data_IF_156590525797
#
_entry.id   IF_156590525797
#
_cell.length_a   1.000
_cell.length_b   1.000
_cell.length_c   1.000
_cell.angle_alpha   90.00
_cell.angle_beta   90.00
_cell.angle_gamma   90.00
#
_symmetry.space_group_name_H-M   'P 1'
#
loop_
_entity.id
_entity.type
_entity.pdbx_description
1 polymer ?
#
# COMPACT_ATOMS: atom_id res chain seq x y z
N UNK A 1 -22.45 20.19 7.61
CA UNK A 1 -22.33 20.15 7.46
C UNK A 1 -21.85 20.12 7.49
N UNK A 2 -21.60 19.73 7.26
CA UNK A 2 -20.39 19.36 7.80
C UNK A 2 -19.83 18.82 7.40
N UNK A 3 -19.51 18.77 7.66
CA UNK A 3 -18.41 18.73 7.60
C UNK A 3 -18.29 18.13 7.33
N UNK A 4 -17.51 18.03 7.67
CA UNK A 4 -17.03 17.50 7.44
C UNK A 4 -16.06 17.64 7.45
N UNK A 5 -15.92 17.13 7.41
CA UNK A 5 -14.76 16.32 7.30
C UNK A 5 -13.81 17.61 7.49
N UNK A 6 -13.54 17.95 8.11
CA UNK A 6 -11.99 18.02 7.45
C UNK A 6 -11.54 17.52 6.49
N UNK A 7 -11.06 18.76 5.92
CA UNK A 7 -10.33 18.45 5.31
C UNK A 7 -9.04 17.49 5.37
N UNK A 8 -9.07 16.94 4.75
CA UNK A 8 -7.15 16.62 5.09
C UNK A 8 -6.77 17.39 4.45
N UNK A 9 -5.52 17.89 5.24
CA UNK A 9 -4.01 18.78 4.78
C UNK A 9 -3.92 18.01 3.40
N UNK A 10 -4.29 17.13 3.22
CA UNK A 10 -3.81 16.99 1.83
C UNK A 10 -5.01 16.04 1.00
N UNK A 11 -5.57 16.66 0.56
CA UNK A 11 -6.65 15.63 -0.34
C UNK A 11 -6.33 14.65 -1.27
N UNK A 12 -4.96 14.53 -1.28
CA UNK A 12 -4.40 13.20 -2.26
C UNK A 12 -3.74 12.18 -1.23
N UNK A 13 -3.78 12.40 0.08
CA UNK A 13 -3.04 11.16 0.99
C UNK A 13 -4.21 10.27 0.97
N UNK A 14 -4.29 9.04 1.15
CA UNK A 14 -4.97 8.18 1.52
C UNK A 14 -3.85 6.96 2.25
N UNK A 15 -4.78 5.52 3.05
CA UNK A 15 -4.43 4.67 2.87
C UNK A 15 -4.57 3.40 2.24
N UNK A 16 -3.56 2.27 2.08
CA UNK A 16 -3.85 1.18 1.32
C UNK A 16 -3.68 0.18 2.42
N UNK A 17 -5.12 -0.82 2.49
CA UNK A 17 -4.50 -2.02 2.93
C UNK A 17 -3.66 -3.08 2.05
N UNK A 18 -2.46 -4.11 2.23
CA UNK A 18 -1.81 -4.40 1.95
C UNK A 18 -2.27 -5.95 2.39
N UNK A 19 -2.07 -7.31 1.75
CA UNK A 19 -1.38 -8.57 2.33
C UNK A 19 -0.44 -9.07 1.57
N UNK A 20 0.45 -8.90 2.60
CA UNK A 20 2.16 -9.15 2.38
C UNK A 20 2.10 -10.74 2.34
N UNK A 21 3.09 -11.42 1.53
CA UNK A 21 3.51 -12.39 0.90
C UNK A 21 4.90 -12.71 0.79
N UNK A 22 5.45 -12.81 2.04
CA UNK A 22 6.81 -12.74 2.16
C UNK A 22 7.57 -14.05 1.80
N UNK A 23 8.93 -14.30 1.67
CA UNK A 23 9.32 -15.82 0.99
C UNK A 23 9.04 -15.83 -0.42
N UNK A 24 8.92 -15.14 -0.86
CA UNK A 24 8.17 -15.24 -2.51
C UNK A 24 9.86 -15.49 -3.57
N UNK A 25 9.46 -16.37 -4.21
CA UNK A 25 10.55 -16.34 -5.16
C UNK A 25 10.91 -15.11 -5.87
N UNK A 26 10.18 -13.92 -5.91
CA UNK A 26 10.24 -12.85 -6.44
C UNK A 26 9.18 -11.64 -6.50
N UNK A 27 9.46 -10.35 -6.04
CA UNK A 27 8.44 -9.35 -6.22
C UNK A 27 7.35 -9.39 -7.16
N UNK A 28 6.45 -9.34 -6.29
CA UNK A 28 5.43 -9.20 -7.28
C UNK A 28 4.23 -8.09 -6.71
N UNK A 29 3.60 -7.47 -7.38
CA UNK A 29 2.17 -6.90 -6.95
C UNK A 29 1.01 -6.38 -7.77
N UNK A 30 -0.28 -7.23 -7.14
CA UNK A 30 -1.24 -7.76 -7.74
C UNK A 30 -2.12 -8.69 -7.28
N UNK A 31 -3.40 -8.20 -7.15
CA UNK A 31 -4.66 -8.92 -6.88
C UNK A 31 -4.98 -8.58 -5.31
N UNK A 32 -5.73 -9.44 -5.35
CA UNK A 32 -7.16 -8.79 -4.07
C UNK A 32 -7.21 -9.58 -3.22
N UNK A 33 -7.29 -9.55 -2.33
CA UNK A 33 -7.30 -10.50 -0.87
C UNK A 33 -8.73 -9.75 0.00
N UNK A 34 -9.92 -10.52 0.58
CA UNK A 34 -10.46 -9.92 1.32
C UNK A 34 -10.03 -10.04 2.85
N UNK A 35 -9.55 -8.88 3.11
CA UNK A 35 -9.45 -8.93 4.87
C UNK A 35 -9.43 -8.13 5.62
N UNK A 36 -9.10 -7.85 6.91
CA UNK A 36 -9.70 -7.59 8.39
C UNK A 36 -9.54 -5.78 7.94
N UNK A 37 -8.54 -5.15 6.96
CA UNK A 37 -8.89 -3.69 6.95
C UNK A 37 -10.05 -3.66 5.10
N UNK A 38 -10.33 -4.57 4.92
CA UNK A 38 -11.13 -3.94 3.56
C UNK A 38 -10.18 -4.64 2.56
N UNK A 39 -10.89 -4.78 1.33
CA UNK A 39 -9.91 -5.28 0.00
C UNK A 39 -8.35 -4.81 0.17
N UNK A 40 -7.48 -5.96 -0.30
CA UNK A 40 -6.30 -5.59 0.08
C UNK A 40 -6.06 -5.30 -0.75
N UNK A 41 -4.37 -5.59 -1.11
CA UNK A 41 -3.80 -5.48 -2.36
C UNK A 41 -2.51 -6.48 -1.95
N UNK A 42 -2.34 -7.68 -2.95
CA UNK A 42 -1.60 -8.61 -2.58
C UNK A 42 0.19 -8.08 -3.07
N UNK A 43 0.77 -7.98 -1.75
CA UNK A 43 2.17 -8.15 -2.67
C UNK A 43 2.84 -8.97 -1.86
N UNK A 44 3.78 -9.63 -2.97
CA UNK A 44 4.42 -10.63 -2.32
C UNK A 44 6.08 -9.88 -2.78
N UNK A 45 6.69 -10.10 -1.71
CA UNK A 45 8.41 -10.22 -1.49
C UNK A 45 9.31 -11.19 -1.12
N UNK A 46 10.60 -10.94 -1.81
CA UNK A 46 11.49 -11.82 -1.65
C UNK A 46 12.04 -12.19 -0.14
N UNK A 47 12.09 -11.23 0.63
CA UNK A 47 12.85 -10.96 1.83
C UNK A 47 11.72 -11.71 2.89
N UNK A 48 12.32 -11.99 3.96
CA UNK A 48 11.29 -12.63 4.91
C UNK A 48 10.79 -12.06 5.71
N UNK A 49 10.02 -12.34 6.80
CA UNK A 49 9.32 -11.42 7.81
C UNK A 49 9.82 -11.28 8.86
N UNK A 50 11.30 -11.85 8.80
CA UNK A 50 11.92 -11.21 10.28
C UNK A 50 12.47 -10.20 10.06
N UNK A 51 12.50 -9.33 11.11
CA UNK A 51 13.17 -7.89 11.81
C UNK A 51 12.70 -6.69 10.47
N UNK A 52 11.57 -7.05 10.08
CA UNK A 52 10.86 -5.96 9.34
C UNK A 52 11.18 -5.73 7.87
N UNK A 53 12.06 -6.97 7.36
CA UNK A 53 12.52 -6.77 6.08
C UNK A 53 11.34 -6.63 4.93
N UNK A 54 10.26 -7.89 5.25
CA UNK A 54 9.07 -8.07 4.33
C UNK A 54 8.10 -6.68 4.44
N UNK A 55 8.31 -5.95 5.41
CA UNK A 55 7.70 -5.25 5.60
C UNK A 55 8.60 -3.55 4.64
N UNK A 56 9.71 -3.60 4.50
CA UNK A 56 10.32 -2.68 4.04
C UNK A 56 10.62 -2.90 2.42
N UNK A 57 10.51 -4.15 2.33
CA UNK A 57 10.33 -4.59 0.98
C UNK A 57 9.05 -4.44 0.38
N UNK A 58 7.67 -4.20 1.24
CA UNK A 58 6.42 -4.07 0.61
C UNK A 58 6.51 -2.64 0.13
N UNK A 59 6.78 -1.89 1.18
CA UNK A 59 6.99 -0.06 1.37
C UNK A 59 7.47 0.11 0.14
N UNK A 60 8.79 -0.38 -0.14
CA UNK A 60 9.23 0.24 -1.62
C UNK A 60 8.36 -0.81 -3.23
N UNK A 61 8.37 -1.95 -2.96
CA UNK A 61 7.45 -2.28 -3.88
C UNK A 61 6.71 -1.57 -4.33
N UNK A 62 5.08 -1.34 -3.25
CA UNK A 62 4.29 -0.38 -3.36
C UNK A 62 4.26 1.34 -3.12
N UNK A 63 5.49 1.70 -3.18
CA UNK A 63 5.57 2.79 -4.04
C UNK A 63 5.99 2.88 -5.09
N UNK A 64 6.99 2.26 -5.82
CA UNK A 64 7.49 1.59 -7.13
C UNK A 64 5.90 1.26 -8.19
N UNK A 65 5.06 0.45 -7.30
CA UNK A 65 3.91 -0.05 -8.06
C UNK A 65 2.54 0.84 -8.57
N UNK A 66 3.29 2.11 -7.28
CA UNK A 66 1.65 2.81 -7.18
C UNK A 66 2.09 4.71 -7.40
N UNK A 67 3.66 4.63 -8.33
CA UNK A 67 3.91 5.36 -9.05
C UNK A 67 4.27 6.49 -8.07
N UNK A 68 4.35 6.65 -6.93
CA UNK A 68 4.68 7.54 -6.16
C UNK A 68 6.29 7.53 -5.02
N UNK A 69 6.85 8.38 -4.34
CA UNK A 69 8.17 7.82 -3.62
C UNK A 69 8.09 7.02 -2.88
N UNK A 70 9.08 6.10 -2.38
CA UNK A 70 9.16 5.58 -1.51
C UNK A 70 9.01 6.44 -0.02
N UNK A 71 9.37 7.76 0.38
CA UNK A 71 9.28 8.13 1.36
C UNK A 71 7.88 8.68 1.90
N UNK A 72 7.32 8.98 0.76
CA UNK A 72 5.87 9.16 0.89
C UNK A 72 4.51 7.80 1.35
N UNK A 73 5.11 6.70 1.60
CA UNK A 73 4.32 5.82 1.75
C UNK A 73 5.39 5.36 2.80
N UNK A 74 4.25 5.18 4.29
CA UNK A 74 4.68 4.67 5.32
C UNK A 74 3.77 3.67 6.10
N UNK A 75 4.14 3.10 6.98
CA UNK A 75 3.54 2.02 7.29
C UNK A 75 2.32 2.36 8.41
N UNK A 76 1.26 2.02 8.78
CA UNK A 76 0.74 2.41 9.57
C UNK A 76 0.04 1.46 10.68
N UNK A 77 -0.36 0.31 10.36
CA UNK A 77 -1.13 -0.73 11.20
C UNK A 77 -0.14 -2.07 10.52
N UNK A 78 -0.21 -2.77 11.73
CA UNK A 78 0.32 -4.29 11.18
C UNK A 78 1.50 -4.57 11.08
N UNK A 79 2.33 -3.75 11.81
CA UNK A 79 4.40 -3.74 12.25
C UNK A 79 4.36 -5.30 11.93
N UNK A 80 3.83 -6.14 12.76
CA UNK A 80 3.65 -7.76 13.00
C UNK A 80 3.00 -8.56 12.37
N UNK A 81 2.09 -7.68 11.23
CA UNK A 81 1.20 -8.98 10.67
C UNK A 81 1.37 -8.79 8.82
N UNK A 82 0.54 -10.08 8.64
CA UNK A 82 0.87 -9.97 7.28
C UNK A 82 -0.84 -9.45 6.66
N UNK A 83 -1.68 -8.71 7.48
CA UNK A 83 -2.86 -7.49 6.95
C UNK A 83 -2.21 -6.13 7.42
N UNK A 84 -1.32 -5.57 6.39
CA UNK A 84 -1.12 -4.42 7.17
C UNK A 84 -1.66 -3.43 5.99
N UNK A 85 -1.32 -1.77 6.83
CA UNK A 85 -2.07 -0.75 6.10
C UNK A 85 -1.04 0.24 6.15
N UNK A 86 -0.54 0.73 5.11
CA UNK A 86 0.12 2.07 4.56
C UNK A 86 -0.63 3.12 4.25
N UNK A 87 0.05 4.67 4.69
CA UNK A 87 -0.25 5.79 4.31
C UNK A 87 0.78 6.48 3.23
N UNK A 88 -0.38 6.30 2.03
CA UNK A 88 0.45 7.40 0.84
C UNK A 88 0.29 8.40 1.32
N UNK A 89 1.25 9.35 1.59
CA UNK A 89 0.41 11.08 1.50
C UNK A 89 1.02 11.19 -0.01
N UNK A 90 0.10 12.46 -0.42
CA UNK A 90 -0.38 12.95 -1.46
C UNK A 90 0.68 13.95 -2.23
N UNK A 91 1.43 14.40 -1.25
CA UNK A 91 2.41 15.59 -1.91
C UNK A 91 3.04 15.34 -3.18
N UNK A 92 2.74 14.03 -3.70
CA UNK A 92 3.56 14.06 -4.86
C UNK A 92 2.40 14.66 -5.98
N UNK A 93 3.19 15.07 -7.46
CA UNK A 93 2.37 15.80 -8.33
C UNK A 93 1.47 14.84 -8.72
N UNK A 94 1.43 13.74 -8.48
CA UNK A 94 0.54 12.73 -9.38
C UNK A 94 -0.44 12.47 -8.11
N UNK A 95 -1.43 14.02 -7.93
CA UNK A 95 -2.64 14.08 -7.01
C UNK A 95 -3.54 12.65 -7.43
N UNK A 96 -3.42 11.92 -6.69
CA UNK A 96 -4.69 10.84 -7.22
C UNK A 96 -4.60 9.34 -7.96
N UNK A 97 -3.71 10.18 -8.82
CA UNK A 97 -3.14 8.91 -10.53
C UNK A 97 -2.98 7.23 -9.36
N UNK A 98 -2.61 7.65 -8.29
CA UNK A 98 -2.06 6.33 -7.70
C UNK A 98 -3.28 5.35 -7.00
N UNK A 99 -4.39 6.02 -6.24
CA UNK A 99 -5.60 5.53 -6.37
C UNK A 99 -6.25 4.06 -7.76
N UNK A 100 -5.71 5.66 -8.73
CA UNK A 100 -6.72 4.67 -9.86
C UNK A 100 -5.34 3.04 -10.24
N UNK A 101 -4.48 3.77 -10.19
CA UNK A 101 -3.56 2.54 -10.14
C UNK A 101 -3.54 1.48 -9.02
N UNK A 102 -3.91 1.94 -7.69
CA UNK A 102 -4.57 0.76 -6.95
C UNK A 102 -5.41 -0.07 -7.21
N UNK A 103 -6.59 0.30 -7.83
CA UNK A 103 -7.68 0.00 -8.51
C UNK A 103 -7.83 -1.21 -9.31
N UNK A 104 -6.58 -0.41 -9.97
CA UNK A 104 -6.24 -1.48 -11.33
C UNK A 104 -5.08 -2.91 -10.68
N UNK A 105 -4.04 -2.42 -10.03
CA UNK A 105 -3.75 -3.94 -9.30
C UNK A 105 -4.59 -4.97 -8.68
N UNK A 106 -5.12 -4.36 -7.69
CA UNK A 106 -6.19 -5.12 -6.89
C UNK A 106 -7.37 -6.14 -7.86
N UNK A 107 -7.50 -5.41 -9.23
CA UNK A 107 -8.66 -6.44 -10.04
C UNK A 107 -7.52 -7.20 -10.17
N UNK A 108 -6.63 -7.49 -10.46
CA UNK A 108 -5.43 -8.40 -10.83
C UNK A 108 -5.17 -8.02 -12.32
N UNK A 109 -5.16 -7.02 -13.19
CA UNK A 109 -4.93 -6.95 -14.49
C UNK A 109 -3.79 -6.96 -14.46
N UNK A 110 -2.52 -6.19 -13.06
CA UNK A 110 -1.29 -5.52 -13.63
C UNK A 110 -0.80 -7.12 -13.90
#
# INVERSE_FOLDING_TARGET
MGKRRTPAPDATAGSVAVRVRPGAGRTRVGGRYEGPHGPALIVAVGASAVDGKATEAVRLALADALGVRARDVSLRIGATSRDKVFTVAGAGADTGGWRQRLGELRDGTG
#
